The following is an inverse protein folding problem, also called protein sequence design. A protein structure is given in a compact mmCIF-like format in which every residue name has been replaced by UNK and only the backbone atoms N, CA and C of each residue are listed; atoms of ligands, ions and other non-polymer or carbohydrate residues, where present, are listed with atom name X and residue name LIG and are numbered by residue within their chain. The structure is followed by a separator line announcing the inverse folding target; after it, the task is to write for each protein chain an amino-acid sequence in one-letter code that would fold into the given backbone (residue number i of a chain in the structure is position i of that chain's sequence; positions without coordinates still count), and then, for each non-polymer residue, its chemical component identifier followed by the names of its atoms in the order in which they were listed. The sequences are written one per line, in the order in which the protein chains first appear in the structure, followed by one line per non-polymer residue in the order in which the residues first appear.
data_IF_824210929200
#
_entry.id   IF_824210929200
#
_cell.length_a   1.000
_cell.length_b   1.000
_cell.length_c   1.000
_cell.angle_alpha   90.00
_cell.angle_beta   90.00
_cell.angle_gamma   90.00
#
_symmetry.space_group_name_H-M   'P 1'
#
loop_
_entity.id
_entity.type
_entity.pdbx_description
1 polymer ?
#
# COMPACT_ATOMS: atom_id res chain seq x y z
N UNK A 1 -38.91 -2.60 0.30
CA UNK A 1 -37.90 -3.01 1.24
C UNK A 1 -37.13 -3.46 0.39
N UNK A 2 -36.43 -2.55 -0.51
CA UNK A 2 -34.78 -2.76 -1.11
C UNK A 2 -34.05 -3.25 -0.31
N UNK A 3 -33.37 -4.65 -0.53
CA UNK A 3 -31.95 -4.96 0.28
C UNK A 3 -31.43 -4.62 -1.34
N UNK A 4 -30.12 -3.33 -1.07
CA UNK A 4 -29.06 -3.34 -1.13
C UNK A 4 -27.70 -4.37 -0.45
N UNK A 5 -27.72 -5.34 -1.71
CA UNK A 5 -26.51 -6.27 -1.66
C UNK A 5 -25.85 -5.33 -2.37
N UNK A 6 -25.21 -4.44 -1.12
CA UNK A 6 -23.81 -3.98 -1.65
C UNK A 6 -22.66 -4.99 -1.99
N UNK A 7 -22.50 -5.33 -2.83
CA UNK A 7 -21.38 -6.02 -3.64
C UNK A 7 -20.34 -4.99 -2.88
N UNK A 8 -20.02 -5.88 -2.05
CA UNK A 8 -18.45 -5.31 -1.49
C UNK A 8 -17.64 -5.50 -2.61
N UNK A 9 -17.29 -4.51 -3.83
CA UNK A 9 -15.80 -5.70 -4.73
C UNK A 9 -14.85 -4.31 -4.20
N UNK A 10 -14.03 -4.98 -3.05
CA UNK A 10 -13.02 -4.87 -3.05
C UNK A 10 -11.95 -4.86 -3.97
N UNK A 11 -11.94 -3.09 -4.78
CA UNK A 11 -11.04 -3.23 -5.93
C UNK A 11 -9.77 -3.70 -5.88
N UNK A 12 -9.30 -4.27 -6.17
CA UNK A 12 -7.80 -4.92 -5.94
C UNK A 12 -7.15 -4.16 -6.67
N UNK A 13 -5.81 -3.46 -6.67
CA UNK A 13 -5.02 -2.92 -7.31
C UNK A 13 -3.65 -3.01 -7.05
N UNK A 14 -2.65 -2.74 -8.32
CA UNK A 14 -1.19 -3.00 -8.22
C UNK A 14 -1.15 -0.78 -7.70
N UNK A 15 0.23 -0.71 -6.89
CA UNK A 15 0.50 0.45 -6.14
C UNK A 15 1.95 0.75 -7.51
N UNK A 16 1.82 2.10 -8.36
CA UNK A 16 2.55 2.32 -9.53
C UNK A 16 3.40 3.29 -8.77
N UNK A 17 4.80 3.34 -8.68
CA UNK A 17 5.58 4.49 -8.03
C UNK A 17 5.15 5.93 -9.15
N UNK A 18 5.21 7.07 -8.51
CA UNK A 18 4.91 8.13 -9.60
C UNK A 18 6.46 8.65 -9.64
N UNK A 19 7.53 8.36 -8.97
CA UNK A 19 9.32 8.92 -8.97
C UNK A 19 9.62 7.55 -10.73
N UNK A 20 9.02 6.79 -10.20
CA UNK A 20 9.73 5.80 -11.51
C UNK A 20 8.45 5.26 -11.76
N UNK A 21 7.86 5.67 -13.31
CA UNK A 21 6.91 5.49 -13.31
C UNK A 21 6.63 3.89 -14.13
N UNK A 22 7.78 3.31 -14.72
CA UNK A 22 7.67 1.93 -14.86
C UNK A 22 7.78 0.69 -13.63
N UNK A 23 7.74 1.23 -12.76
CA UNK A 23 8.12 -0.04 -11.24
C UNK A 23 7.07 0.41 -10.40
N UNK A 24 6.23 -1.14 -9.39
CA UNK A 24 5.72 -1.37 -9.01
C UNK A 24 5.93 -1.68 -7.15
N UNK A 25 4.76 -1.52 -6.59
CA UNK A 25 5.41 -1.84 -5.20
C UNK A 25 5.32 -3.83 -5.33
N UNK A 26 6.37 -4.25 -4.80
CA UNK A 26 6.15 -5.64 -5.06
C UNK A 26 7.17 -6.40 -3.79
N UNK A 27 7.75 -7.40 -4.24
CA UNK A 27 8.84 -8.23 -2.99
C UNK A 27 9.58 -8.27 -4.48
N UNK A 28 10.90 -8.30 -3.92
CA UNK A 28 12.62 -9.21 -4.94
C UNK A 28 12.70 -10.38 -4.57
N UNK A 29 13.52 -10.87 -5.24
CA UNK A 29 13.95 -12.07 -4.98
C UNK A 29 14.65 -12.73 -3.65
N UNK A 30 14.87 -11.54 -2.73
CA UNK A 30 15.57 -11.13 -1.61
C UNK A 30 14.55 -11.04 -0.35
N UNK A 31 13.07 -11.28 -0.81
CA UNK A 31 11.90 -11.07 0.24
C UNK A 31 11.94 -9.34 0.89
N UNK A 32 12.59 -8.98 0.19
CA UNK A 32 12.25 -7.47 0.16
C UNK A 32 11.31 -7.04 -0.17
N UNK A 33 10.35 -6.14 0.11
CA UNK A 33 9.61 -4.99 -0.15
C UNK A 33 10.37 -3.83 -0.66
N UNK A 34 10.12 -3.55 -2.46
CA UNK A 34 10.82 -2.41 -2.76
C UNK A 34 9.79 -2.44 -4.43
N UNK A 35 10.45 -1.87 -4.79
CA UNK A 35 9.95 -1.58 -6.55
C UNK A 35 10.56 -2.69 -7.59
N UNK A 36 9.27 -3.56 -8.42
CA UNK A 36 9.62 -4.20 -9.12
C UNK A 36 8.97 -3.82 -10.47
N UNK A 37 9.25 -4.58 -11.83
CA UNK A 37 8.55 -4.76 -12.84
C UNK A 37 7.02 -4.99 -12.77
N UNK A 38 5.97 -4.79 -13.61
CA UNK A 38 4.72 -4.80 -13.68
C UNK A 38 4.62 -6.88 -13.33
N UNK A 39 5.11 -7.56 -13.97
CA UNK A 39 4.58 -8.63 -14.19
C UNK A 39 5.08 -9.48 -12.89
N UNK A 40 6.15 -8.79 -11.85
CA UNK A 40 6.44 -9.21 -10.44
C UNK A 40 5.36 -8.48 -9.63
N UNK A 41 4.62 -7.07 -9.78
CA UNK A 41 4.23 -6.46 -8.84
C UNK A 41 3.25 -7.12 -7.86
N UNK A 42 2.91 -6.60 -6.55
CA UNK A 42 2.42 -7.31 -5.63
C UNK A 42 0.52 -6.66 -6.49
N UNK A 43 -0.67 -7.71 -5.77
CA UNK A 43 -1.83 -6.80 -5.81
C UNK A 43 -2.14 -6.36 -4.41
N UNK A 44 -2.68 -5.76 -4.39
CA UNK A 44 -3.20 -5.10 -3.09
C UNK A 44 -4.87 -5.27 -3.07
N UNK A 45 -5.25 -4.76 -1.72
CA UNK A 45 -7.05 -4.81 -1.53
C UNK A 45 -6.60 -4.03 0.17
N UNK A 46 -7.29 -3.14 0.59
CA UNK A 46 -7.97 -2.25 1.73
C UNK A 46 -8.56 -3.20 2.33
N UNK A 47 -8.34 -3.91 3.87
CA UNK A 47 -9.56 -4.41 4.12
C UNK A 47 -9.66 -3.43 5.57
N UNK A 48 -11.14 -2.94 6.05
CA UNK A 48 -11.20 -1.86 7.17
C UNK A 48 -10.47 -2.51 8.47
N UNK A 49 -10.00 -1.52 8.59
CA UNK A 49 -9.23 -1.72 10.08
C UNK A 49 -9.76 -1.38 11.55
N UNK A 50 -11.47 -1.03 11.42
CA UNK A 50 -12.14 -1.28 12.50
C UNK A 50 -12.57 0.14 12.80
N UNK A 51 -11.48 1.34 12.92
CA UNK A 51 -11.33 2.34 13.40
C UNK A 51 -10.86 3.40 12.19
N UNK A 52 -11.69 5.12 12.43
CA UNK A 52 -10.88 5.88 11.87
C UNK A 52 -10.55 6.08 10.16
N UNK A 53 -11.51 5.67 9.30
CA UNK A 53 -10.59 5.79 8.10
C UNK A 53 -9.56 4.72 7.70
N UNK A 54 -8.94 3.80 8.54
CA UNK A 54 -7.52 3.47 8.49
C UNK A 54 -7.77 1.72 8.12
N UNK A 55 -7.19 1.61 6.91
CA UNK A 55 -7.52 0.34 6.48
C UNK A 55 -6.31 -0.58 6.56
N UNK A 56 -6.30 -1.78 6.78
CA UNK A 56 -5.08 -2.38 6.56
C UNK A 56 -4.44 -2.90 5.12
N UNK A 57 -3.49 -2.70 5.01
CA UNK A 57 -2.79 -2.87 3.18
C UNK A 57 -2.31 -4.36 2.67
N UNK A 58 -3.33 -5.52 2.48
CA UNK A 58 -3.18 -6.88 2.45
C UNK A 58 -2.48 -7.14 0.94
N UNK A 59 -2.26 -8.61 0.60
CA UNK A 59 -1.48 -8.78 -0.79
C UNK A 59 -2.21 -10.62 -0.59
N UNK A 60 -3.06 -10.45 -1.14
CA UNK A 60 -4.25 -11.91 -1.37
C UNK A 60 -3.44 -12.79 -1.94
N UNK A 61 -2.37 -12.62 -3.02
CA UNK A 61 -1.81 -13.17 -4.24
C UNK A 61 -0.31 -13.95 -3.17
N UNK A 62 -0.35 -13.46 -1.71
CA UNK A 62 0.92 -13.86 -0.91
C UNK A 62 0.39 -14.78 0.48
N UNK A 63 -1.07 -15.01 0.13
CA UNK A 63 -1.58 -15.73 1.50
C UNK A 63 -2.21 -14.85 1.86
N UNK A 64 -2.09 -13.98 1.53
CA UNK A 64 -3.01 -12.36 2.78
C UNK A 64 -2.05 -11.93 4.03
N UNK A 65 -0.50 -11.72 3.78
CA UNK A 65 0.11 -11.05 4.16
C UNK A 65 -0.25 -9.68 4.59
N UNK A 66 0.21 -8.65 5.21
CA UNK A 66 -0.20 -7.48 5.39
C UNK A 66 1.11 -6.84 5.22
N UNK A 67 0.83 -5.04 5.56
CA UNK A 67 2.01 -4.29 5.79
C UNK A 67 2.23 -4.35 6.83
N UNK A 68 3.43 -4.69 7.51
CA UNK A 68 4.20 -3.90 9.06
C UNK A 68 5.01 -2.88 9.09
N UNK A 69 4.93 -1.82 9.73
CA UNK A 69 5.52 -0.93 9.50
C UNK A 69 6.79 -1.31 11.22
N UNK A 70 8.09 -1.09 11.24
CA UNK A 70 8.87 -1.14 12.52
C UNK A 70 8.69 0.10 12.69
N UNK A 71 7.98 0.63 13.74
CA UNK A 71 7.74 1.86 14.24
C UNK A 71 9.16 2.59 14.81
N UNK A 72 10.14 1.94 15.20
CA UNK A 72 11.73 2.07 15.60
C UNK A 72 12.54 2.44 14.39
N UNK A 73 12.84 2.05 13.46
CA UNK A 73 13.41 1.77 12.04
C UNK A 73 12.61 2.61 10.89
N UNK A 74 11.37 3.06 11.05
CA UNK A 74 10.28 3.20 10.22
C UNK A 74 10.30 2.32 8.84
N UNK A 75 10.90 1.06 8.66
CA UNK A 75 10.80 0.30 7.44
C UNK A 75 9.43 -0.58 7.09
N UNK A 76 9.17 -0.56 6.28
CA UNK A 76 7.92 -1.32 6.11
C UNK A 76 8.01 -2.76 5.48
N UNK A 77 7.30 -3.55 5.87
CA UNK A 77 7.83 -4.49 5.32
C UNK A 77 6.21 -5.40 5.42
N UNK A 78 6.11 -6.73 4.58
CA UNK A 78 5.49 -8.00 5.30
C UNK A 78 5.36 -8.82 6.32
N UNK A 79 4.13 -8.95 6.55
CA UNK A 79 3.70 -10.02 7.91
C UNK A 79 2.28 -10.75 7.89
N UNK A 80 2.56 -11.95 8.63
CA UNK A 80 1.23 -12.77 8.59
C UNK A 80 0.34 -12.01 9.51
N UNK A 81 1.30 -11.87 10.91
CA UNK A 81 0.56 -11.25 11.96
C UNK A 81 -0.43 -10.30 12.16
N UNK A 82 -1.58 -10.88 11.45
CA UNK A 82 -2.52 -9.64 11.73
C UNK A 82 -2.79 -9.22 13.53
N UNK A 83 -2.36 -8.13 14.02
CA UNK A 83 -2.81 -7.84 15.48
C UNK A 83 -3.53 -6.37 15.53
N UNK A 84 -3.66 -5.96 14.35
CA UNK A 84 -4.22 -4.17 14.17
C UNK A 84 -3.85 -2.96 15.26
N UNK A 85 -2.58 -3.60 15.32
CA UNK A 85 -1.80 -2.19 16.16
C UNK A 85 -1.59 -1.15 14.87
N UNK A 86 -1.34 0.18 15.62
CA UNK A 86 -0.82 1.65 14.83
C UNK A 86 0.31 1.19 13.62
N UNK A 87 0.89 0.82 13.58
CA UNK A 87 2.11 -0.12 12.40
C UNK A 87 1.31 -0.57 11.27
N UNK A 88 0.22 -1.22 11.34
CA UNK A 88 -0.84 -2.05 10.57
C UNK A 88 -1.74 -1.56 10.39
N UNK A 89 -1.55 0.05 10.70
CA UNK A 89 -3.16 0.93 10.13
C UNK A 89 -2.73 2.07 8.58
N UNK A 90 -3.25 2.04 7.74
CA UNK A 90 -2.55 3.01 6.78
C UNK A 90 -3.92 3.42 6.57
N UNK A 91 -4.01 4.94 5.51
CA UNK A 91 -4.84 5.62 4.91
C UNK A 91 -4.18 5.59 3.69
N UNK A 92 -4.95 5.64 2.54
CA UNK A 92 -4.77 5.80 1.21
C UNK A 92 -5.41 7.27 1.08
N UNK A 93 -4.48 8.39 0.82
CA UNK A 93 -5.02 9.99 0.72
C UNK A 93 -5.12 10.25 -0.71
N UNK A 94 -6.27 10.26 -2.01
CA UNK A 94 -6.32 10.89 -2.89
C UNK A 94 -5.55 12.80 -2.33
N UNK A 95 -4.63 12.52 -4.24
CA UNK A 95 -4.07 14.08 -4.42
C UNK A 95 -4.35 13.97 -5.81
N UNK A 96 -4.00 15.41 -6.40
CA UNK A 96 -4.54 15.82 -7.63
C UNK A 96 -3.74 14.72 -8.49
N UNK A 97 -4.27 15.00 -9.71
CA UNK A 97 -3.94 14.07 -11.15
C UNK A 97 -4.01 12.85 -11.18
N UNK A 98 -5.02 12.11 -9.92
CA UNK A 98 -4.96 10.29 -9.81
C UNK A 98 -3.98 9.76 -8.68
N UNK A 99 -3.68 10.73 -8.09
CA UNK A 99 -2.21 10.10 -7.55
C UNK A 99 -2.58 9.99 -5.93
N UNK A 100 -2.00 9.44 -4.97
CA UNK A 100 -2.28 8.96 -3.87
C UNK A 100 -0.85 8.79 -2.83
N UNK A 101 -1.15 9.24 -1.48
CA UNK A 101 -0.23 9.08 -1.01
C UNK A 101 -0.60 7.92 0.03
N UNK A 102 -0.07 7.27 0.64
CA UNK A 102 -0.19 5.96 1.73
C UNK A 102 0.30 6.95 3.27
N UNK A 103 -0.13 6.93 3.71
CA UNK A 103 -0.05 7.85 5.13
C UNK A 103 -0.08 6.73 6.28
N UNK A 104 0.77 6.44 7.72
CA UNK A 104 0.51 5.58 8.44
C UNK A 104 0.59 6.65 9.91
N UNK A 105 -0.43 6.55 10.01
CA UNK A 105 -1.05 8.40 10.98
C UNK A 105 -1.64 9.83 10.29
N UNK A 106 -0.90 10.90 11.33
CA UNK A 106 -1.27 12.19 10.88
C UNK A 106 -0.88 12.78 9.94
N UNK A 107 1.06 12.38 9.68
CA UNK A 107 1.75 13.64 9.15
C UNK A 107 2.51 12.82 8.56
N UNK A 108 2.71 11.15 8.12
CA UNK A 108 3.44 10.94 7.93
C UNK A 108 3.17 9.62 7.03
N UNK A 109 3.94 9.57 5.74
CA UNK A 109 4.15 8.92 4.55
C UNK A 109 4.97 7.76 4.39
N UNK A 110 4.27 6.56 3.51
CA UNK A 110 5.17 5.76 2.87
C UNK A 110 5.82 6.55 1.88
N UNK A 111 7.47 6.28 2.12
CA UNK A 111 8.07 7.21 1.27
C UNK A 111 9.13 5.92 0.33
N UNK A 112 9.27 5.72 -0.78
CA UNK A 112 10.41 5.47 -1.36
C UNK A 112 11.80 6.03 -1.37
N UNK A 113 13.06 5.29 -0.49
CA UNK A 113 14.39 5.11 -0.39
C UNK A 113 15.16 4.70 -1.86
N UNK A 114 15.45 5.64 -2.44
CA UNK A 114 16.23 5.34 -3.48
C UNK A 114 17.60 4.53 -3.41
N UNK A 115 18.50 5.10 -2.01
CA UNK A 115 19.55 4.39 -1.77
C UNK A 115 19.67 3.29 -1.30
N UNK A 116 18.40 2.30 -0.64
CA UNK A 116 18.49 1.38 0.08
C UNK A 116 17.29 0.46 -0.82
N UNK A 117 16.78 1.29 -1.75
CA UNK A 117 15.69 0.68 -2.23
C UNK A 117 14.07 -0.18 -1.68
N UNK A 118 13.83 0.65 0.02
CA UNK A 118 13.19 0.27 0.59
C UNK A 118 12.14 1.35 0.90
N UNK A 119 10.71 0.79 1.57
CA UNK A 119 10.04 1.67 1.69
C UNK A 119 10.26 2.29 3.39
N UNK A 120 10.21 3.40 3.42
CA UNK A 120 10.13 4.03 4.80
C UNK A 120 9.08 5.27 5.36
N UNK A 121 8.87 5.40 6.29
CA UNK A 121 7.79 6.16 7.07
C UNK A 121 8.63 7.30 7.46
N UNK A 122 8.43 8.66 6.39
CA UNK A 122 8.83 9.94 6.87
C UNK A 122 7.93 11.05 6.61
N UNK A 123 8.05 11.84 7.43
CA UNK A 123 7.10 13.20 7.04
C UNK A 123 6.49 13.09 5.80
N UNK A 124 5.33 13.23 5.77
CA UNK A 124 4.87 13.96 4.53
C UNK A 124 5.13 15.57 3.77
N UNK A 125 5.39 15.05 2.52
CA UNK A 125 5.77 16.40 1.70
C UNK A 125 5.41 15.93 0.62
N UNK A 126 4.68 17.34 0.07
CA UNK A 126 3.15 17.65 -1.11
C UNK A 126 4.51 17.82 -2.64
N UNK A 127 5.67 17.85 -2.12
CA UNK A 127 6.74 17.81 -3.32
C UNK A 127 7.84 16.99 -3.36
N UNK A 128 7.51 15.72 -2.51
CA UNK A 128 8.42 14.40 -2.70
C UNK A 128 7.74 13.79 -3.43
N UNK A 129 7.71 13.73 -4.99
CA UNK A 129 7.48 12.28 -5.75
C UNK A 129 7.29 11.32 -5.22
N UNK A 130 8.45 10.70 -4.53
CA UNK A 130 8.93 9.48 -3.80
C UNK A 130 7.40 8.89 -2.83
N UNK A 131 6.49 9.96 -2.32
CA UNK A 131 5.19 9.52 -1.47
C UNK A 131 4.46 9.04 -2.08
N UNK A 132 4.21 9.34 -3.58
CA UNK A 132 3.68 9.40 -4.41
C UNK A 132 3.16 8.11 -5.25
N UNK A 133 1.79 7.64 -5.40
CA UNK A 133 1.79 6.50 -5.89
C UNK A 133 0.65 6.75 -7.07
N UNK A 134 0.59 5.40 -7.94
CA UNK A 134 -0.95 5.64 -8.74
C UNK A 134 -1.03 4.03 -8.72
N UNK A 135 -2.35 4.27 -7.94
CA UNK A 135 -3.49 2.81 -8.06
C UNK A 135 -3.81 2.40 -9.54
N UNK A 136 -3.19 0.88 -10.20
CA UNK A 136 -4.01 0.50 -11.34
C UNK A 136 -4.57 -0.46 -10.59
N UNK A 137 -5.69 -0.74 -10.88
CA UNK A 137 -7.15 -1.26 -11.16
C UNK A 137 -6.80 -2.22 -11.74
N UNK A 138 -6.70 -3.68 -11.24
CA UNK A 138 -6.83 -4.75 -11.66
C UNK A 138 -8.05 -5.39 -11.81
N UNK A 139 -8.58 -5.86 -12.91
CA UNK A 139 -9.74 -6.46 -13.36
C UNK A 139 -9.94 -7.86 -12.78
N UNK A 140 -10.60 -7.94 -11.85
CA UNK A 140 -11.51 -9.01 -11.53
C UNK A 140 -12.21 -9.94 -12.24
N UNK A 141 -11.36 -10.91 -13.32
CA UNK A 141 -11.68 -12.04 -14.01
C UNK A 141 -11.62 -12.74 -12.93
N UNK A 142 -12.17 -12.90 -12.42
CA UNK A 142 -12.45 -14.12 -10.88
C UNK A 142 -11.80 -15.21 -10.92
N UNK A 143 -11.09 -15.13 -9.91
CA UNK A 143 -10.77 -16.59 -9.23
C UNK A 143 -11.76 -17.47 -8.95
#
# INVERSE_FOLDING_TARGET
MLLFILSAVSDSFKLQSAAIPDFFVGENQAKKLTLVEEPFADVFLLEFAGLSRDDFITVPTKHSVIWELDEAMGNLSYTDLKHGGLSQRFKMIKRPFGLYKIMNGVNSCITLNFQTEDFRKITCNDDDLKQYFRLIQTSNRGF
#
